data_IF_591960261399
#
_entry.id   IF_591960261399
#
_cell.length_a   1.000
_cell.length_b   1.000
_cell.length_c   1.000
_cell.angle_alpha   90.00
_cell.angle_beta   90.00
_cell.angle_gamma   90.00
#
_symmetry.space_group_name_H-M   'P 1'
#
loop_
_entity.id
_entity.type
_entity.pdbx_description
1 polymer ?
#
# COMPACT_ATOMS: atom_id res chain seq x y z
N UNK A 1 8.34 7.68 14.11
CA UNK A 1 8.16 6.34 13.42
C UNK A 1 7.01 6.04 13.19
N UNK A 2 6.20 5.67 11.58
CA UNK A 2 4.68 5.32 11.88
C UNK A 2 4.51 4.19 12.62
N UNK A 3 5.11 2.89 12.88
CA UNK A 3 4.96 1.80 13.83
C UNK A 3 4.79 2.15 14.77
N UNK A 4 5.05 3.15 15.54
CA UNK A 4 4.68 3.36 16.93
C UNK A 4 3.50 4.57 17.31
N UNK A 5 3.04 4.97 16.08
CA UNK A 5 1.89 5.81 15.52
C UNK A 5 0.92 5.02 15.54
N UNK A 6 0.82 3.49 14.55
CA UNK A 6 0.53 2.61 14.15
C UNK A 6 -0.23 2.35 15.66
N UNK A 7 0.66 1.79 16.82
CA UNK A 7 0.16 0.76 17.69
C UNK A 7 -0.26 1.70 18.57
N UNK A 8 -0.31 2.97 18.67
CA UNK A 8 -0.19 3.68 20.06
C UNK A 8 1.06 2.98 20.59
N UNK A 9 1.54 4.35 21.78
CA UNK A 9 2.71 4.46 22.93
C UNK A 9 2.41 5.12 23.96
N UNK A 10 2.57 5.33 25.21
CA UNK A 10 2.68 5.55 26.33
C UNK A 10 3.43 6.94 26.30
N UNK A 11 3.09 7.98 26.95
CA UNK A 11 4.69 8.82 27.06
C UNK A 11 4.17 9.41 28.87
N UNK A 12 5.21 9.52 29.92
CA UNK A 12 5.38 10.46 30.48
C UNK A 12 5.72 11.99 29.98
N UNK A 13 4.76 12.60 30.26
CA UNK A 13 5.01 14.12 30.73
C UNK A 13 5.39 14.26 32.27
N UNK A 14 6.52 15.13 32.07
CA UNK A 14 7.24 15.62 33.23
C UNK A 14 6.90 17.35 33.44
N UNK A 15 6.31 17.68 34.57
CA UNK A 15 5.97 18.89 34.25
C UNK A 15 7.06 19.40 35.26
N UNK A 16 7.91 20.76 35.97
CA UNK A 16 8.95 20.99 36.37
C UNK A 16 8.78 22.27 36.75
N UNK A 17 8.28 22.81 37.94
CA UNK A 17 8.20 24.01 38.31
C UNK A 17 9.84 24.55 38.99
N UNK A 18 9.77 25.70 38.91
CA UNK A 18 10.77 26.55 39.87
C UNK A 18 9.99 26.69 40.70
N UNK A 19 11.06 26.48 42.07
CA UNK A 19 10.24 27.01 43.37
C UNK A 19 11.53 27.07 44.10
N UNK A 20 11.07 28.18 45.35
CA UNK A 20 11.96 28.78 46.13
C UNK A 20 13.30 28.00 46.77
N UNK A 21 13.18 26.69 46.57
CA UNK A 21 14.27 25.56 46.65
C UNK A 21 15.02 24.72 45.56
N UNK A 22 14.48 25.54 44.41
CA UNK A 22 14.95 24.45 43.04
C UNK A 22 14.54 24.66 42.10
N UNK A 23 14.69 23.76 40.91
CA UNK A 23 13.99 22.89 40.05
C UNK A 23 13.27 21.67 40.52
N UNK A 24 11.48 21.96 40.97
CA UNK A 24 11.21 20.53 41.61
C UNK A 24 9.80 20.14 40.25
N UNK A 25 9.98 18.59 40.32
CA UNK A 25 9.35 17.95 39.46
C UNK A 25 7.23 18.41 39.96
N UNK A 26 6.57 18.60 39.71
CA UNK A 26 5.14 18.87 40.33
C UNK A 26 4.45 17.91 39.80
N UNK A 27 4.40 17.62 38.46
CA UNK A 27 3.72 16.71 37.95
C UNK A 27 3.69 15.72 37.16
N UNK A 28 3.66 14.35 37.31
CA UNK A 28 4.05 13.43 36.11
C UNK A 28 2.45 12.50 35.86
N UNK A 29 2.50 13.11 34.72
CA UNK A 29 1.30 12.37 34.25
C UNK A 29 1.57 11.42 32.86
N UNK A 30 1.13 10.54 32.92
CA UNK A 30 1.47 9.48 31.79
C UNK A 30 -0.11 9.39 30.63
N UNK A 31 0.37 9.54 29.54
CA UNK A 31 -0.85 9.76 28.30
C UNK A 31 -0.67 8.71 28.10
N UNK A 32 -1.96 8.39 27.12
CA UNK A 32 -2.02 7.66 26.29
C UNK A 32 -2.23 8.10 24.67
N UNK A 33 -1.38 7.93 23.87
CA UNK A 33 -2.17 7.98 22.40
C UNK A 33 -2.58 6.67 21.95
N UNK A 34 -3.64 7.14 21.49
CA UNK A 34 -4.50 5.63 20.93
C UNK A 34 -3.91 5.46 19.76
N UNK A 35 -3.81 4.19 18.91
CA UNK A 35 -3.29 3.45 17.77
C UNK A 35 -4.25 4.55 16.96
N UNK A 36 -3.49 4.77 15.88
CA UNK A 36 -3.67 5.77 14.41
C UNK A 36 -4.18 4.57 12.92
N UNK A 37 -5.39 4.35 12.83
CA UNK A 37 -6.05 3.38 12.19
C UNK A 37 -5.79 3.60 10.68
N UNK A 38 -5.61 4.58 10.26
CA UNK A 38 -5.12 5.19 9.17
C UNK A 38 -3.26 4.52 8.81
N UNK A 39 -2.49 5.00 9.56
CA UNK A 39 -1.29 4.36 10.02
C UNK A 39 -1.28 3.08 9.73
N UNK A 40 -2.31 2.43 11.04
CA UNK A 40 -2.17 1.06 10.30
C UNK A 40 -2.72 0.11 8.94
N UNK A 41 -3.48 0.97 8.28
CA UNK A 41 -4.08 0.70 7.29
C UNK A 41 -2.93 0.74 6.42
N UNK A 42 -2.07 1.96 6.03
CA UNK A 42 -0.68 1.99 5.10
C UNK A 42 0.13 1.00 5.43
N UNK A 43 0.43 0.84 6.86
CA UNK A 43 1.20 -0.35 7.40
C UNK A 43 1.13 -1.99 6.31
N UNK A 44 0.07 -1.93 6.91
CA UNK A 44 -0.47 -3.41 6.05
C UNK A 44 -0.56 -3.82 4.70
N UNK A 45 -0.83 -2.58 4.28
CA UNK A 45 -0.77 -2.47 2.56
C UNK A 45 0.35 -2.56 1.80
N UNK A 46 1.46 -2.38 2.89
CA UNK A 46 3.52 -2.02 2.31
C UNK A 46 3.67 -3.62 2.94
N UNK A 47 3.16 -4.02 3.86
CA UNK A 47 3.84 -5.14 4.64
C UNK A 47 3.43 -6.65 4.93
N UNK A 48 1.90 -6.35 4.35
CA UNK A 48 1.18 -7.58 3.53
C UNK A 48 0.24 -7.05 2.84
N UNK A 49 0.60 -7.14 1.73
CA UNK A 49 -0.05 -6.72 0.69
C UNK A 49 -1.22 -7.81 -0.17
N UNK A 50 -0.96 -9.81 0.08
CA UNK A 50 -1.62 -10.54 -0.29
C UNK A 50 -2.72 -9.95 0.46
N UNK A 51 -3.18 -9.98 1.85
CA UNK A 51 -4.23 -10.02 2.47
C UNK A 51 -4.56 -8.63 2.57
N UNK A 52 -3.79 -7.52 2.77
CA UNK A 52 -4.45 -6.28 2.54
C UNK A 52 -4.65 -5.28 1.44
N UNK A 53 -4.36 -5.55 -0.08
CA UNK A 53 -3.85 -5.25 -1.72
C UNK A 53 -5.17 -4.71 -1.45
N UNK A 54 -6.10 -3.46 -2.00
CA UNK A 54 -7.41 -3.18 -2.39
C UNK A 54 -7.70 -4.25 -3.64
N UNK A 55 -6.47 -3.98 -4.42
CA UNK A 55 -6.93 -4.48 -5.59
C UNK A 55 -6.05 -5.88 -5.94
N UNK A 56 -6.37 -7.17 -6.02
CA UNK A 56 -5.68 -8.33 -6.43
C UNK A 56 -5.82 -8.24 -7.95
N UNK A 57 -4.66 -8.26 -8.51
CA UNK A 57 -4.17 -8.70 -9.99
C UNK A 57 -4.54 -10.37 -10.05
N UNK A 58 -6.10 -10.55 -10.72
CA UNK A 58 -6.03 -11.85 -11.08
C UNK A 58 -5.08 -11.78 -11.97
N UNK A 59 -3.99 -12.76 -12.21
CA UNK A 59 -3.61 -13.25 -13.29
C UNK A 59 -4.18 -14.12 -14.10
N UNK A 60 -4.73 -13.43 -15.24
CA UNK A 60 -5.11 -14.43 -16.12
C UNK A 60 -4.21 -15.03 -16.74
N UNK A 61 -4.04 -16.20 -16.31
CA UNK A 61 -2.98 -16.93 -16.79
C UNK A 61 -4.12 -18.12 -17.84
N UNK A 62 -5.29 -17.38 -18.93
CA UNK A 62 -5.39 -18.17 -20.18
C UNK A 62 -4.35 -18.24 -21.12
N UNK A 63 -4.23 -18.84 -21.94
CA UNK A 63 -3.09 -18.58 -23.13
C UNK A 63 -4.57 -18.04 -24.04
N UNK A 64 -3.91 -16.71 -23.86
CA UNK A 64 -5.18 -16.21 -25.38
C UNK A 64 -5.04 -16.53 -26.37
N UNK A 65 -5.64 -17.49 -26.63
CA UNK A 65 -5.60 -17.73 -28.17
C UNK A 65 -6.56 -16.71 -28.83
N UNK A 66 -5.08 -16.21 -29.81
CA UNK A 66 -5.53 -14.74 -30.79
C UNK A 66 -6.17 -16.19 -31.75
N UNK A 67 -7.22 -16.32 -31.37
CA UNK A 67 -7.55 -16.97 -32.99
C UNK A 67 -7.03 -16.08 -34.71
N UNK A 68 -5.91 -16.47 -34.54
CA UNK A 68 -5.64 -15.50 -35.93
C UNK A 68 -6.58 -16.33 -36.98
N UNK A 69 -7.48 -15.42 -38.03
CA UNK A 69 -8.40 -15.24 -38.53
C UNK A 69 -7.85 -16.19 -40.32
N UNK A 70 -6.30 -15.59 -40.24
CA UNK A 70 -5.41 -15.69 -41.46
C UNK A 70 -4.58 -16.84 -41.32
N UNK A 71 -4.28 -18.06 -40.58
CA UNK A 71 -3.04 -18.87 -39.88
C UNK A 71 -3.23 -19.34 -41.24
N UNK A 72 -4.21 -20.05 -42.13
CA UNK A 72 -4.24 -21.06 -42.90
C UNK A 72 -4.30 -20.51 -44.45
N UNK A 73 -3.64 -19.17 -44.39
CA UNK A 73 -3.84 -18.43 -45.80
C UNK A 73 -2.05 -18.58 -45.93
N UNK A 74 -1.58 -18.59 -47.22
CA UNK A 74 -0.50 -18.58 -48.20
C UNK A 74 0.09 -17.42 -48.13
N UNK A 75 1.52 -16.91 -48.46
CA UNK A 75 1.85 -15.46 -48.29
C UNK A 75 1.37 -14.69 -49.48
N UNK A 76 0.99 -15.58 -50.70
CA UNK A 76 0.73 -14.47 -52.33
C UNK A 76 -0.66 -14.58 -51.34
N UNK A 77 -1.50 -15.57 -50.95
CA UNK A 77 -3.21 -14.99 -50.57
C UNK A 77 -3.01 -13.56 -49.67
N UNK A 78 -1.82 -13.41 -48.94
CA UNK A 78 -1.85 -12.25 -47.73
C UNK A 78 -1.28 -11.69 -48.62
N UNK A 79 -0.61 -11.29 -49.48
CA UNK A 79 -0.11 -10.14 -50.22
C UNK A 79 -1.48 -9.64 -50.90
N UNK A 80 -2.35 -10.22 -51.61
CA UNK A 80 -3.11 -10.11 -52.75
C UNK A 80 -4.13 -9.51 -51.61
N UNK A 81 -4.93 -10.10 -50.51
CA UNK A 81 -5.64 -8.90 -49.57
C UNK A 81 -5.35 -7.66 -49.35
N UNK A 82 -3.89 -7.48 -49.19
CA UNK A 82 -3.09 -6.51 -48.51
C UNK A 82 -3.75 -5.30 -49.90
N UNK A 83 -3.40 -6.26 -51.16
CA UNK A 83 -3.30 -4.91 -52.24
C UNK A 83 -4.84 -4.56 -52.74
N UNK A 84 -5.84 -5.40 -52.31
CA UNK A 84 -7.31 -5.57 -52.82
C UNK A 84 -7.68 -4.25 -51.99
N UNK A 85 -7.02 -4.29 -50.39
CA UNK A 85 -8.30 -3.17 -49.45
C UNK A 85 -7.29 -1.48 -49.45
N UNK A 86 -6.99 -1.63 -50.79
CA UNK A 86 -6.47 -0.01 -50.93
C UNK A 86 -6.75 0.53 -52.34
#
# INVERSE_FOLDING_TARGET
>A
ALFKSATGYEYTEVTEELTENGMEITKKVTKQVAPNPVAAIFWLKNRKPDEWRDRKETQISGEMSVSNPFANLSEEELRRLAEDDG
#
